data_IF_428245286499
#
_entry.id   IF_428245286499
#
_cell.length_a   1.000
_cell.length_b   1.000
_cell.length_c   1.000
_cell.angle_alpha   90.00
_cell.angle_beta   90.00
_cell.angle_gamma   90.00
#
_symmetry.space_group_name_H-M   'P 1'
#
loop_
_entity.id
_entity.type
_entity.pdbx_description
1 polymer ?
#
# COMPACT_ATOMS: atom_id res chain seq x y z
N UNK A 1 8.56 12.14 0.45
CA UNK A 1 7.78 10.73 1.47
C UNK A 1 6.59 11.16 0.62
N UNK A 2 5.94 9.95 0.42
CA UNK A 2 5.08 10.11 -0.58
C UNK A 2 3.74 9.78 0.61
N UNK A 3 2.44 10.29 0.65
CA UNK A 3 1.94 10.35 1.54
C UNK A 3 0.42 8.97 1.38
N UNK A 4 0.43 8.72 -0.23
CA UNK A 4 -0.16 7.63 -0.59
C UNK A 4 0.56 6.49 -1.27
N UNK A 5 -0.20 5.16 -1.46
CA UNK A 5 0.84 3.91 -2.34
C UNK A 5 -0.39 3.78 -3.38
N UNK A 6 -0.04 3.07 -4.04
CA UNK A 6 -0.96 2.51 -5.23
C UNK A 6 -0.61 0.83 -5.44
N UNK A 7 -1.59 0.70 -5.98
CA UNK A 7 -1.17 -1.54 -6.02
C UNK A 7 0.24 -1.68 -6.91
N UNK A 8 0.83 -0.15 -7.75
CA UNK A 8 1.83 -0.14 -8.50
C UNK A 8 2.81 -0.10 -7.78
N UNK A 9 2.70 0.65 -6.65
CA UNK A 9 3.92 0.87 -5.88
C UNK A 9 4.26 -0.12 -5.44
N UNK A 10 2.89 -0.70 -4.51
CA UNK A 10 3.26 -2.01 -3.99
C UNK A 10 4.24 -3.38 -4.54
N UNK A 11 3.57 -3.66 -5.93
CA UNK A 11 4.47 -4.44 -6.46
C UNK A 11 5.86 -4.47 -6.90
N UNK A 12 6.05 -3.12 -7.34
CA UNK A 12 7.71 -2.33 -7.12
C UNK A 12 8.19 -2.70 -5.58
N UNK A 13 7.37 -2.33 -4.81
CA UNK A 13 8.16 -3.15 -3.41
C UNK A 13 7.75 -4.84 -3.61
N UNK A 14 7.71 -5.35 -4.28
CA UNK A 14 8.08 -6.70 -4.37
C UNK A 14 7.04 -7.68 -3.82
N UNK A 15 5.66 -6.87 -3.60
CA UNK A 15 4.35 -7.66 -3.70
C UNK A 15 3.83 -8.67 -4.55
N UNK A 16 3.29 -9.61 -4.86
CA UNK A 16 2.95 -10.03 -6.38
C UNK A 16 1.61 -9.03 -6.34
N UNK A 17 0.78 -9.55 -7.78
CA UNK A 17 -0.37 -8.54 -8.31
C UNK A 17 -1.39 -9.04 -7.02
N UNK A 18 -1.68 -9.93 -6.74
CA UNK A 18 -2.82 -10.55 -6.10
C UNK A 18 -2.92 -9.86 -4.82
N UNK A 19 -1.01 -10.07 -3.82
CA UNK A 19 -1.20 -9.57 -2.59
C UNK A 19 -1.60 -7.82 -2.43
N UNK A 20 -0.93 -7.22 -3.93
CA UNK A 20 -0.98 -5.72 -4.09
C UNK A 20 -2.54 -5.52 -4.16
N UNK A 21 -3.39 -6.19 -4.70
CA UNK A 21 -4.33 -5.84 -4.77
C UNK A 21 -5.33 -5.95 -3.65
N UNK A 22 -4.91 -7.01 -2.64
CA UNK A 22 -5.43 -7.24 -1.85
C UNK A 22 -5.45 -6.50 0.06
N UNK A 23 -3.83 -5.64 -0.36
CA UNK A 23 -3.13 -4.75 0.74
C UNK A 23 -4.75 -4.08 0.08
N UNK A 24 -4.53 -3.51 -1.09
CA UNK A 24 -5.10 -2.07 -1.40
C UNK A 24 -7.14 -2.19 -0.99
N UNK A 25 -7.46 -3.27 -0.96
CA UNK A 25 -8.90 -3.55 -0.68
C UNK A 25 -8.80 -3.33 0.87
N UNK A 26 -8.32 -4.27 1.57
CA UNK A 26 -8.05 -3.97 2.91
C UNK A 26 -7.36 -3.00 3.35
N UNK A 27 -6.77 -2.26 3.01
CA UNK A 27 -6.42 -0.58 3.35
C UNK A 27 -7.44 0.33 3.12
N UNK A 28 -8.32 0.29 2.13
CA UNK A 28 -9.65 0.79 1.94
C UNK A 28 -10.50 0.40 3.01
N UNK A 29 -10.68 -0.40 3.04
CA UNK A 29 -11.67 -1.09 4.57
C UNK A 29 -11.32 -0.39 5.75
N UNK A 30 -9.81 -0.48 6.10
CA UNK A 30 -9.70 0.08 7.26
C UNK A 30 -10.10 1.53 7.21
N UNK A 31 -9.83 2.33 6.18
CA UNK A 31 -10.02 3.68 6.02
C UNK A 31 -11.46 3.98 6.42
N UNK A 32 -12.28 3.41 5.80
CA UNK A 32 -14.01 3.35 5.73
C UNK A 32 -14.32 2.99 7.19
N UNK A 33 -14.09 1.76 7.88
CA UNK A 33 -13.64 2.01 9.43
C UNK A 33 -13.25 2.82 10.55
N UNK A 34 -12.18 3.61 9.60
CA UNK A 34 -11.61 4.86 10.93
C UNK A 34 -12.67 6.48 10.29
N UNK A 35 -13.96 6.15 9.47
CA UNK A 35 -14.69 7.27 9.37
C UNK A 35 -14.53 7.98 8.20
N UNK A 36 -13.45 7.58 7.18
CA UNK A 36 -13.53 8.30 5.88
C UNK A 36 -14.09 7.63 4.50
N UNK A 37 -15.69 7.82 4.12
CA UNK A 37 -16.16 7.13 3.27
C UNK A 37 -15.73 7.33 1.94
N UNK A 38 -14.50 8.33 1.37
CA UNK A 38 -14.05 8.61 0.63
C UNK A 38 -13.28 7.70 -0.57
N UNK A 39 -12.61 6.25 0.69
CA UNK A 39 -12.30 4.90 0.22
C UNK A 39 -13.23 3.75 0.03
N UNK A 40 -14.65 4.14 -0.06
CA UNK A 40 -15.85 3.21 -0.45
C UNK A 40 -16.17 3.25 -2.02
N UNK A 41 -15.20 4.29 -2.99
CA UNK A 41 -14.79 4.30 -3.90
C UNK A 41 -14.61 3.00 -4.83
N UNK A 42 -15.04 2.55 -5.57
CA UNK A 42 -14.35 1.28 -6.16
C UNK A 42 -12.94 1.93 -7.32
N UNK A 43 -13.50 2.67 -8.06
CA UNK A 43 -12.51 2.76 -9.13
C UNK A 43 -11.59 3.63 -8.09
N UNK A 44 -11.15 4.13 -7.12
CA UNK A 44 -9.97 4.57 -6.11
C UNK A 44 -8.69 3.45 -6.19
N UNK A 45 -7.78 4.05 -6.63
CA UNK A 45 -6.30 3.12 -7.02
C UNK A 45 -5.36 3.22 -6.02
N UNK A 46 -6.22 4.18 -5.14
CA UNK A 46 -4.99 4.84 -3.67
C UNK A 46 -5.04 5.17 -2.71
N UNK A 47 -4.27 4.52 -1.66
CA UNK A 47 -4.77 4.49 -0.44
C UNK A 47 -3.22 5.29 0.72
N UNK A 48 -3.91 5.71 1.77
CA UNK A 48 -2.39 6.39 2.75
C UNK A 48 -1.46 5.25 3.02
N UNK A 49 -0.06 5.81 3.28
CA UNK A 49 0.86 4.87 3.06
C UNK A 49 0.48 4.33 4.62
N UNK A 50 0.01 4.96 5.84
CA UNK A 50 -0.63 4.34 7.07
C UNK A 50 -1.06 3.36 7.34
N UNK A 51 -2.46 3.10 6.27
CA UNK A 51 -3.49 2.33 5.97
C UNK A 51 -2.85 0.96 5.72
N UNK A 52 -1.83 1.28 4.72
CA UNK A 52 -1.25 -0.25 4.26
C UNK A 52 -0.33 -0.32 5.39
N UNK A 53 0.62 -0.18 6.50
CA UNK A 53 1.42 -0.11 7.06
C UNK A 53 0.48 -0.97 8.49
N UNK A 54 -0.50 -0.49 8.62
CA UNK A 54 -1.53 -0.98 9.57
C UNK A 54 -1.88 -2.60 9.28
N UNK A 55 -2.11 -2.64 7.73
CA UNK A 55 -2.39 -3.96 6.98
C UNK A 55 -0.86 -5.06 7.41
N UNK A 56 -0.06 -4.77 6.94
CA UNK A 56 1.50 -5.56 6.57
C UNK A 56 1.74 -5.62 7.88
N UNK A 57 2.06 -4.43 8.97
CA UNK A 57 2.37 -4.48 10.25
C UNK A 57 3.75 -3.60 10.03
N UNK A 58 4.29 -2.99 8.99
CA UNK A 58 5.55 -2.78 8.19
C UNK A 58 5.62 -1.24 7.82
N UNK A 59 6.88 -0.16 8.51
CA UNK A 59 6.73 0.70 7.93
C UNK A 59 7.06 0.68 6.55
N UNK A 60 6.17 1.72 5.27
CA UNK A 60 6.29 1.61 3.98
C UNK A 60 7.30 2.28 3.89
N UNK A 61 8.04 3.25 4.19
CA UNK A 61 9.02 3.94 3.87
C UNK A 61 10.41 2.87 4.09
N UNK A 62 10.89 1.81 3.52
CA UNK A 62 11.59 1.12 3.28
C UNK A 62 12.89 2.65 2.19
N UNK A 63 13.90 3.18 3.24
CA UNK A 63 15.06 3.29 2.93
C UNK A 63 15.84 2.55 1.65
N UNK A 64 16.19 3.37 0.78
CA UNK A 64 16.73 2.45 -0.54
C UNK A 64 17.57 1.62 -0.01
N UNK A 65 16.97 0.04 -0.07
CA UNK A 65 17.80 -1.05 -0.16
C UNK A 65 18.70 -1.26 -1.23
N UNK A 66 19.72 -0.95 -1.42
CA UNK A 66 20.98 -1.24 -2.30
C UNK A 66 20.81 -2.71 -3.25
N UNK A 67 20.12 -2.23 -4.32
CA UNK A 67 20.41 -3.91 -4.98
C UNK A 67 21.97 -3.82 -5.62
N UNK A 68 22.71 -3.68 -5.19
CA UNK A 68 23.92 -4.50 -5.63
C UNK A 68 24.06 -5.89 -5.21
N UNK A 69 23.52 -6.80 -6.33
CA UNK A 69 23.01 -7.95 -6.96
C UNK A 69 24.00 -7.97 -7.91
N UNK A 70 25.44 -7.76 -8.09
CA UNK A 70 26.41 -9.00 -9.50
C UNK A 70 26.33 -10.45 -8.77
N UNK A 71 25.93 -10.76 -9.80
CA UNK A 71 26.47 -11.80 -10.66
C UNK A 71 25.79 -12.50 -11.42
#
# INVERSE_FOLDING_TARGET
>A
MNKTISKKELQDMGFLPYQAVDIIRQAKYYMVRQGYPYYNNKRLGRVPCHAVENIIGVDVSLEEGDTNGKD
#
